data_IF_283529234410
#
_entry.id   IF_283529234410
#
_cell.length_a   1.000
_cell.length_b   1.000
_cell.length_c   1.000
_cell.angle_alpha   90.00
_cell.angle_beta   90.00
_cell.angle_gamma   90.00
#
_symmetry.space_group_name_H-M   'P 1'
#
loop_
_entity.id
_entity.type
_entity.pdbx_description
1 polymer ?
#
# COMPACT_ATOMS: atom_id res chain seq x y z
N UNK A 1 -14.71 -14.76 18.17
CA UNK A 1 -15.00 -13.10 17.81
C UNK A 1 -13.97 -12.09 17.73
N UNK A 2 -13.35 -11.99 17.06
CA UNK A 2 -12.27 -10.75 16.81
C UNK A 2 -13.10 -9.61 16.68
N UNK A 3 -13.65 -9.14 18.13
CA UNK A 3 -14.15 -7.21 17.85
C UNK A 3 -12.99 -6.75 18.43
N UNK A 4 -12.73 -5.13 18.47
CA UNK A 4 -12.58 -4.66 19.28
C UNK A 4 -10.37 -4.39 18.69
N UNK A 5 -9.93 -3.99 19.55
CA UNK A 5 -8.65 -3.85 18.94
C UNK A 5 -8.10 -5.11 18.05
N UNK A 6 -7.95 -6.50 18.56
CA UNK A 6 -7.53 -7.73 17.33
C UNK A 6 -7.88 -7.57 16.25
N UNK A 7 -9.10 -7.02 15.69
CA UNK A 7 -9.82 -6.55 14.77
C UNK A 7 -9.11 -5.76 13.89
N UNK A 8 -8.56 -4.56 14.47
CA UNK A 8 -7.88 -3.42 14.03
C UNK A 8 -6.41 -4.37 13.55
N UNK A 9 -6.13 -5.19 14.29
CA UNK A 9 -4.32 -5.28 13.79
C UNK A 9 -4.86 -6.34 13.29
N UNK A 10 -5.60 -7.05 12.94
CA UNK A 10 -5.83 -7.96 11.73
C UNK A 10 -6.24 -7.30 10.59
N UNK A 11 -6.83 -6.03 10.71
CA UNK A 11 -6.75 -4.86 9.48
C UNK A 11 -5.55 -4.74 8.61
N UNK A 12 -4.94 -3.97 9.60
CA UNK A 12 -3.62 -3.56 9.79
C UNK A 12 -2.68 -4.19 9.06
N UNK A 13 -2.25 -5.40 9.85
CA UNK A 13 -1.64 -6.78 9.08
C UNK A 13 -1.82 -7.07 8.09
N UNK A 14 -3.13 -6.87 7.42
CA UNK A 14 -3.75 -7.47 6.34
C UNK A 14 -4.01 -8.69 6.46
N UNK A 15 -4.22 -9.55 7.11
CA UNK A 15 -4.42 -10.61 7.85
C UNK A 15 -5.76 -11.84 7.10
N UNK A 16 -5.55 -12.58 6.87
CA UNK A 16 -6.86 -13.25 6.40
C UNK A 16 -7.60 -13.62 7.27
N UNK A 17 -8.92 -13.45 7.34
CA UNK A 17 -9.97 -13.41 8.64
C UNK A 17 -10.04 -14.98 8.42
N UNK A 18 -10.36 -15.25 9.74
CA UNK A 18 -10.60 -17.05 9.86
C UNK A 18 -12.02 -17.34 9.53
N UNK A 19 -12.96 -16.30 9.19
CA UNK A 19 -14.16 -16.48 8.82
C UNK A 19 -14.64 -15.41 7.13
N UNK A 20 -13.54 -16.27 6.36
CA UNK A 20 -13.74 -15.17 5.05
C UNK A 20 -15.04 -15.09 4.67
N UNK A 21 -15.78 -14.12 4.28
CA UNK A 21 -17.01 -14.27 3.23
C UNK A 21 -16.67 -14.34 1.91
N UNK A 22 -16.60 -14.55 1.04
CA UNK A 22 -17.10 -14.96 -0.17
C UNK A 22 -17.24 -14.01 -0.79
N UNK A 23 -16.64 -13.70 -1.92
CA UNK A 23 -17.04 -12.48 -3.01
C UNK A 23 -16.92 -13.07 -4.42
N UNK A 24 -18.46 -12.16 -5.41
CA UNK A 24 -18.08 -12.70 -6.03
C UNK A 24 -16.70 -12.38 -7.37
N UNK A 25 -15.93 -13.14 -8.23
CA UNK A 25 -15.04 -12.57 -9.37
C UNK A 25 -15.87 -11.49 -10.49
N UNK A 26 -16.81 -12.43 -10.85
CA UNK A 26 -17.80 -12.06 -12.25
C UNK A 26 -19.46 -11.72 -11.72
N UNK A 27 -19.65 -10.20 -12.01
CA UNK A 27 -21.08 -10.15 -12.61
C UNK A 27 -21.52 -11.00 -13.06
N UNK A 28 -23.35 -11.37 -13.01
CA UNK A 28 -24.31 -12.22 -13.23
C UNK A 28 -25.23 -12.97 -12.76
N UNK A 29 -26.03 -13.69 -13.10
CA UNK A 29 -27.60 -14.31 -12.90
C UNK A 29 -26.60 -15.14 -11.23
N UNK A 30 -26.86 -15.23 -10.48
CA UNK A 30 -26.97 -16.50 -9.19
C UNK A 30 -27.92 -17.33 -9.35
N UNK A 31 -27.13 -18.53 -9.23
CA UNK A 31 -27.98 -20.35 -9.30
C UNK A 31 -27.54 -20.59 -8.10
N UNK A 32 -28.31 -21.88 -7.31
CA UNK A 32 -27.71 -22.31 -6.35
C UNK A 32 -28.10 -24.21 -7.29
N UNK A 33 -26.86 -24.56 -6.84
CA UNK A 33 -26.93 -26.20 -7.14
C UNK A 33 -26.59 -27.30 -5.85
N UNK A 34 -27.28 -27.78 -5.50
CA UNK A 34 -27.16 -28.73 -3.70
C UNK A 34 -25.85 -29.28 -4.69
N UNK A 35 -24.83 -29.65 -3.58
CA UNK A 35 -23.71 -30.11 -3.57
C UNK A 35 -24.02 -31.43 -3.06
N UNK A 36 -23.43 -32.79 -4.45
CA UNK A 36 -23.70 -34.05 -4.23
C UNK A 36 -23.65 -34.70 -2.41
N UNK A 37 -22.64 -34.26 -1.60
CA UNK A 37 -22.44 -34.37 -0.14
C UNK A 37 -21.88 -32.91 0.24
N UNK A 38 -22.22 -33.13 1.69
CA UNK A 38 -22.15 -32.29 2.83
C UNK A 38 -23.18 -31.12 3.14
N UNK A 39 -22.43 -29.96 3.92
CA UNK A 39 -23.32 -28.71 4.34
C UNK A 39 -22.74 -27.34 3.48
N UNK A 40 -22.22 -27.96 2.32
CA UNK A 40 -21.97 -27.04 1.22
C UNK A 40 -22.94 -27.16 0.25
N UNK A 41 -23.61 -25.75 -0.60
CA UNK A 41 -24.11 -25.25 -1.66
C UNK A 41 -23.21 -24.58 -2.75
N UNK A 42 -23.29 -24.96 -3.85
CA UNK A 42 -22.48 -24.65 -5.06
C UNK A 42 -23.33 -23.84 -5.62
N UNK A 43 -23.06 -22.34 -5.28
CA UNK A 43 -23.40 -20.70 -5.74
C UNK A 43 -22.79 -21.04 -7.18
N UNK A 44 -23.41 -21.27 -8.32
CA UNK A 44 -23.03 -20.77 -9.93
C UNK A 44 -23.29 -18.99 -9.95
N UNK A 45 -22.37 -18.39 -10.34
CA UNK A 45 -22.66 -17.50 -11.16
C UNK A 45 -22.67 -17.42 -12.99
N UNK A 46 -23.20 -16.63 -13.18
CA UNK A 46 -23.39 -16.98 -15.15
C UNK A 46 -23.07 -15.50 -15.49
N UNK A 47 -21.96 -15.55 -15.88
CA UNK A 47 -22.27 -13.68 -16.73
C UNK A 47 -22.98 -13.41 -17.90
N UNK A 48 -23.33 -12.48 -18.51
CA UNK A 48 -24.03 -12.02 -19.51
C UNK A 48 -23.19 -12.60 -21.12
N UNK A 49 -21.61 -13.19 -21.16
CA UNK A 49 -21.39 -13.50 -21.78
C UNK A 49 -20.97 -15.09 -22.32
N UNK A 50 -21.11 -15.88 -20.49
CA UNK A 50 -21.47 -17.25 -20.26
C UNK A 50 -20.23 -17.66 -19.98
N UNK A 51 -19.82 -17.02 -19.16
CA UNK A 51 -18.59 -16.94 -18.47
C UNK A 51 -19.50 -17.57 -17.34
N UNK A 52 -19.02 -18.74 -16.47
CA UNK A 52 -19.56 -19.54 -14.96
C UNK A 52 -18.30 -19.22 -14.64
N UNK A 53 -18.61 -19.07 -12.77
CA UNK A 53 -18.02 -19.12 -11.59
C UNK A 53 -18.39 -20.04 -10.20
N UNK A 54 -17.85 -21.30 -9.92
CA UNK A 54 -19.13 -21.88 -9.18
C UNK A 54 -18.22 -21.58 -7.97
N UNK A 55 -18.78 -21.22 -6.70
CA UNK A 55 -18.63 -20.96 -5.50
C UNK A 55 -18.93 -22.13 -4.20
N UNK A 56 -18.33 -23.05 -3.60
CA UNK A 56 -18.67 -23.68 -2.87
C UNK A 56 -19.04 -22.80 -1.38
N UNK A 57 -20.06 -22.79 -1.10
CA UNK A 57 -20.63 -21.64 0.45
C UNK A 57 -21.46 -22.71 1.17
N UNK A 58 -21.29 -22.36 3.04
CA UNK A 58 -22.50 -23.03 3.19
C UNK A 58 -23.74 -22.49 3.20
N UNK A 59 -24.40 -23.76 3.32
CA UNK A 59 -25.90 -22.92 3.47
C UNK A 59 -26.76 -22.10 4.26
N UNK A 60 -25.73 -21.88 5.18
CA UNK A 60 -25.97 -20.48 6.50
C UNK A 60 -25.33 -19.66 6.04
N UNK A 61 -26.27 -18.06 6.07
CA UNK A 61 -25.42 -17.26 5.98
C UNK A 61 -25.21 -16.77 4.32
N UNK A 62 -25.95 -16.65 3.83
CA UNK A 62 -26.27 -16.33 1.98
C UNK A 62 -26.63 -15.12 2.24
N UNK A 63 -26.07 -14.20 1.40
CA UNK A 63 -26.29 -12.98 1.16
C UNK A 63 -27.14 -12.56 0.26
N UNK A 64 -27.30 -13.19 -0.74
CA UNK A 64 -27.57 -13.29 -2.33
C UNK A 64 -29.20 -14.52 -2.15
N UNK A 65 -29.93 -14.25 -3.12
CA UNK A 65 -30.92 -15.14 -3.62
C UNK A 65 -30.37 -15.90 -4.75
N UNK A 66 -31.26 -17.33 -5.22
CA UNK A 66 -31.64 -17.76 -6.56
C UNK A 66 -31.94 -16.54 -7.85
N UNK A 67 -31.43 -16.84 -8.62
CA UNK A 67 -31.71 -15.68 -9.91
C UNK A 67 -31.25 -14.37 -9.44
N UNK A 68 -30.97 -14.08 -8.43
CA UNK A 68 -30.57 -12.49 -8.32
C UNK A 68 -29.26 -12.11 -9.67
N UNK A 69 -29.24 -10.67 -9.46
CA UNK A 69 -28.25 -10.34 -10.61
C UNK A 69 -27.57 -9.52 -9.88
N UNK A 70 -26.13 -10.17 -9.76
CA UNK A 70 -24.88 -9.27 -9.02
C UNK A 70 -23.95 -8.75 -10.30
N UNK A 71 -23.42 -7.44 -9.17
CA UNK A 71 -22.21 -7.37 -9.67
C UNK A 71 -21.00 -7.97 -9.22
N UNK A 72 -19.87 -7.71 -9.93
CA UNK A 72 -18.43 -8.47 -9.92
C UNK A 72 -18.16 -7.28 -8.58
N UNK A 73 -17.92 -8.21 -7.52
CA UNK A 73 -17.14 -8.41 -6.25
C UNK A 73 -18.54 -7.42 -5.13
N UNK A 74 -19.16 -8.72 -5.31
CA UNK A 74 -20.97 -8.93 -4.71
C UNK A 74 -20.23 -9.64 -3.26
N UNK A 75 -20.91 -9.36 -2.22
CA UNK A 75 -20.41 -10.14 -0.81
C UNK A 75 -22.12 -11.10 -0.83
N UNK A 76 -21.09 -12.76 -1.08
CA UNK A 76 -22.05 -13.75 -1.44
C UNK A 76 -22.47 -14.29 -0.07
N UNK A 77 -21.38 -14.02 1.04
CA UNK A 77 -21.71 -14.88 2.27
C UNK A 77 -21.37 -13.87 3.39
N UNK A 78 -21.86 -14.00 4.55
CA UNK A 78 -22.09 -13.15 5.81
C UNK A 78 -20.53 -13.67 5.95
N UNK A 79 -19.42 -12.93 6.78
CA UNK A 79 -18.03 -12.93 7.07
C UNK A 79 -17.33 -11.23 6.72
N UNK A 80 -16.08 -11.49 7.32
CA UNK A 80 -15.30 -10.47 7.11
C UNK A 80 -14.68 -10.64 5.45
N UNK A 81 -14.59 -9.98 4.72
CA UNK A 81 -13.83 -9.36 3.51
C UNK A 81 -12.24 -10.09 3.74
N UNK A 82 -11.52 -10.74 2.74
CA UNK A 82 -10.24 -10.39 2.87
C UNK A 82 -9.24 -9.37 2.07
N UNK A 83 -8.98 -8.40 2.59
CA UNK A 83 -8.39 -7.24 1.75
C UNK A 83 -7.36 -7.58 0.34
N UNK A 84 -7.14 -8.65 0.49
CA UNK A 84 -6.33 -9.17 -0.79
C UNK A 84 -7.12 -9.16 -2.09
N UNK A 85 -8.53 -10.37 -1.54
CA UNK A 85 -9.58 -10.16 -2.53
C UNK A 85 -10.34 -9.25 -3.14
N UNK A 86 -10.18 -8.20 -2.34
CA UNK A 86 -11.07 -6.67 -2.23
C UNK A 86 -10.21 -6.12 -3.11
N UNK A 87 -8.78 -5.95 -3.16
CA UNK A 87 -7.64 -5.54 -4.01
C UNK A 87 -8.07 -5.86 -5.23
N UNK A 88 -7.55 -7.10 -5.65
CA UNK A 88 -7.86 -8.45 -6.74
C UNK A 88 -9.25 -8.03 -7.54
N UNK A 89 -10.58 -8.07 -7.13
CA UNK A 89 -11.40 -8.11 -7.81
C UNK A 89 -12.25 -6.80 -7.86
N UNK A 90 -11.97 -5.61 -6.54
CA UNK A 90 -12.67 -4.45 -6.59
C UNK A 90 -11.62 -3.45 -6.78
N UNK A 91 -10.55 -3.30 -6.84
CA UNK A 91 -9.75 -2.37 -7.09
C UNK A 91 -8.89 -1.55 -5.88
N UNK A 92 -7.93 -0.82 -6.12
CA UNK A 92 -7.50 -0.10 -5.13
C UNK A 92 -8.30 1.12 -4.30
N UNK A 93 -9.15 1.58 -4.82
CA UNK A 93 -10.21 2.81 -3.91
C UNK A 93 -11.08 1.78 -2.93
N UNK A 94 -12.05 0.83 -3.52
CA UNK A 94 -12.30 -0.78 -2.75
C UNK A 94 -11.65 -0.76 -1.34
N UNK A 95 -10.39 -1.13 -1.74
CA UNK A 95 -9.55 -1.57 -0.29
C UNK A 95 -9.34 -0.27 0.28
N UNK A 96 -9.24 0.94 0.27
CA UNK A 96 -8.92 2.00 1.08
C UNK A 96 -10.41 2.02 1.56
N UNK A 97 -11.61 2.09 0.74
CA UNK A 97 -12.69 2.47 1.65
C UNK A 97 -12.81 1.51 2.43
N UNK A 98 -12.55 -0.08 2.36
CA UNK A 98 -13.12 -1.17 3.03
C UNK A 98 -12.38 -0.88 4.83
N UNK A 99 -10.91 -0.61 4.12
CA UNK A 99 -10.53 -0.74 5.61
C UNK A 99 -10.68 0.63 6.54
N UNK A 100 -10.60 1.22 5.82
CA UNK A 100 -10.60 2.64 6.43
C UNK A 100 -12.00 2.89 7.27
N UNK A 101 -13.53 1.87 6.51
CA UNK A 101 -14.40 2.34 6.97
C UNK A 101 -14.66 0.57 8.29
N UNK A 102 -14.24 -0.35 7.67
CA UNK A 102 -13.73 -1.18 9.35
C UNK A 102 -13.40 -1.10 10.57
N UNK A 103 -11.99 -0.14 10.24
CA UNK A 103 -11.52 0.50 11.29
C UNK A 103 -12.18 1.14 11.86
N UNK A 104 -12.84 2.20 11.41
CA UNK A 104 -13.45 3.07 12.15
C UNK A 104 -14.55 3.07 12.58
N UNK A 105 -15.58 1.45 12.37
CA UNK A 105 -16.59 1.13 12.87
C UNK A 105 -16.52 0.58 14.20
N UNK A 106 -14.92 -0.69 14.24
CA UNK A 106 -15.01 -1.02 15.17
C UNK A 106 -14.20 0.11 16.33
N UNK A 107 -13.66 1.37 15.93
CA UNK A 107 -13.39 2.74 17.05
C UNK A 107 -14.66 2.98 17.57
N UNK A 108 -15.83 2.99 16.77
CA UNK A 108 -17.09 3.74 16.86
C UNK A 108 -17.98 2.69 18.06
N UNK A 109 -18.05 1.58 17.78
CA UNK A 109 -18.24 0.54 18.76
C UNK A 109 -17.02 0.29 19.92
N UNK A 110 -16.71 1.03 20.54
CA UNK A 110 -15.69 1.65 21.31
C UNK A 110 -16.06 2.94 22.19
N UNK A 111 -16.66 3.67 21.30
CA UNK A 111 -17.33 4.75 21.97
C UNK A 111 -16.12 5.76 21.73
N UNK A 112 -15.13 5.82 20.31
CA UNK A 112 -13.98 6.31 20.06
C UNK A 112 -14.38 6.94 18.93
N UNK A 113 -14.33 8.43 18.61
CA UNK A 113 -14.61 8.72 17.70
C UNK A 113 -13.06 9.34 16.92
N UNK A 114 -12.75 9.00 15.72
CA UNK A 114 -11.53 9.32 14.98
C UNK A 114 -11.62 10.12 13.58
N UNK A 115 -11.16 11.21 13.55
CA UNK A 115 -11.08 11.69 11.88
C UNK A 115 -10.39 10.42 11.42
N UNK A 116 -11.14 10.51 9.76
CA UNK A 116 -10.69 9.62 8.72
C UNK A 116 -9.12 9.75 8.56
N UNK A 117 -8.52 10.72 8.69
CA UNK A 117 -7.24 11.17 7.79
C UNK A 117 -5.81 10.07 8.57
N UNK A 118 -6.71 9.92 9.83
CA UNK A 118 -5.48 9.15 10.96
C UNK A 118 -5.18 7.52 10.26
N UNK A 119 -6.62 7.17 9.54
CA UNK A 119 -6.58 5.69 8.99
C UNK A 119 -6.16 5.83 7.75
N UNK A 120 -6.42 6.88 7.14
CA UNK A 120 -5.74 6.85 5.66
C UNK A 120 -4.49 7.61 5.13
N UNK A 121 -3.59 7.62 6.49
CA UNK A 121 -2.95 8.10 6.24
C UNK A 121 -1.83 6.20 6.08
N UNK A 122 -2.12 5.71 7.59
CA UNK A 122 -1.41 4.82 7.67
C UNK A 122 -1.81 3.25 6.73
N UNK A 123 -3.46 3.68 5.83
CA UNK A 123 -3.77 2.67 4.65
C UNK A 123 -3.12 2.97 3.53
N UNK A 124 -2.80 4.42 3.23
CA UNK A 124 -1.85 4.93 2.37
C UNK A 124 -0.50 4.25 2.23
N UNK A 125 0.04 4.07 3.59
CA UNK A 125 1.32 3.23 3.95
C UNK A 125 1.50 1.79 2.97
N UNK A 126 0.79 1.15 3.59
CA UNK A 126 0.07 -0.24 2.99
C UNK A 126 0.51 -0.24 1.62
N UNK A 127 -0.04 0.40 1.09
CA UNK A 127 -0.59 0.48 -1.08
C UNK A 127 0.55 1.04 -1.44
N UNK A 128 1.77 1.58 -0.79
CA UNK A 128 2.72 2.29 -1.35
C UNK A 128 3.74 1.54 -2.26
N UNK A 129 3.82 0.61 -2.52
CA UNK A 129 4.47 -0.27 -3.14
C UNK A 129 3.37 -1.21 -4.33
N UNK A 130 4.51 -1.48 -5.47
CA UNK A 130 3.84 -2.43 -6.24
C UNK A 130 4.77 -3.01 -6.64
N UNK A 131 4.57 -4.33 -7.01
CA UNK A 131 5.15 -5.20 -8.22
C UNK A 131 5.77 -5.26 -9.57
N UNK A 132 6.51 -5.08 -9.85
CA UNK A 132 6.85 -5.35 -11.50
C UNK A 132 6.55 -6.73 -12.16
N UNK A 133 5.71 -6.40 -12.99
CA UNK A 133 5.80 -7.64 -13.94
C UNK A 133 6.23 -7.34 -14.71
N UNK A 134 6.33 -6.60 -15.99
CA UNK A 134 7.34 -6.60 -17.35
C UNK A 134 7.66 -4.87 -16.81
N UNK A 135 9.05 -5.09 -17.28
CA UNK A 135 9.70 -3.82 -16.92
C UNK A 135 9.45 -2.66 -18.22
N UNK A 136 9.16 -3.23 -19.61
CA UNK A 136 8.94 -2.63 -20.57
C UNK A 136 10.35 -2.06 -21.01
N UNK A 137 10.81 -0.94 -21.39
CA UNK A 137 11.73 -0.05 -21.86
C UNK A 137 12.44 0.52 -20.94
N UNK A 138 11.93 0.31 -19.86
CA UNK A 138 12.61 1.31 -18.13
C UNK A 138 13.25 0.77 -17.38
N UNK A 139 13.98 1.51 -16.76
CA UNK A 139 15.29 1.14 -16.13
C UNK A 139 14.75 0.37 -14.97
N UNK A 140 13.63 0.03 -14.81
CA UNK A 140 13.10 -1.25 -13.80
C UNK A 140 13.41 -2.92 -13.37
N UNK A 141 13.59 -3.45 -12.60
CA UNK A 141 13.48 -4.76 -13.13
C UNK A 141 12.51 -5.69 -12.51
N UNK A 142 12.47 -6.55 -13.60
CA UNK A 142 11.29 -7.92 -13.70
C UNK A 142 11.12 -8.71 -12.18
N UNK A 143 9.86 -8.27 -11.57
CA UNK A 143 9.49 -9.09 -10.45
C UNK A 143 9.71 -8.81 -8.79
N UNK A 144 10.78 -7.27 -9.25
CA UNK A 144 10.95 -6.14 -8.13
C UNK A 144 9.87 -5.56 -8.03
N UNK A 145 10.17 -4.95 -6.39
CA UNK A 145 9.15 -4.37 -5.17
C UNK A 145 9.60 -3.14 -5.51
N UNK A 146 8.97 -1.94 -5.98
CA UNK A 146 9.32 -0.52 -6.37
C UNK A 146 8.25 0.35 -5.19
N UNK A 147 8.29 1.55 -5.71
CA UNK A 147 7.38 2.57 -4.97
C UNK A 147 6.44 2.95 -6.00
N UNK A 148 5.18 3.44 -5.66
CA UNK A 148 4.26 3.90 -6.69
C UNK A 148 4.79 4.96 -7.68
N UNK A 149 5.24 5.87 -6.82
CA UNK A 149 5.75 6.78 -7.44
C UNK A 149 6.91 7.07 -8.54
N UNK A 150 7.79 5.97 -7.75
CA UNK A 150 8.81 5.74 -8.72
C UNK A 150 8.52 4.75 -9.96
N UNK A 151 7.44 4.57 -9.88
CA UNK A 151 6.71 3.57 -10.75
C UNK A 151 6.54 4.18 -11.90
N UNK A 152 5.18 5.26 -11.06
CA UNK A 152 4.64 6.39 -12.26
C UNK A 152 5.99 7.30 -13.26
N UNK A 153 6.78 7.79 -12.40
CA UNK A 153 7.61 8.55 -12.42
C UNK A 153 8.56 8.10 -13.72
N UNK A 154 8.62 6.77 -13.63
CA UNK A 154 9.64 6.38 -14.92
C UNK A 154 8.37 5.72 -16.04
N UNK A 155 7.18 5.60 -16.38
CA UNK A 155 6.09 5.56 -17.26
C UNK A 155 6.11 6.83 -17.37
N UNK A 156 6.01 8.18 -16.83
CA UNK A 156 6.27 9.63 -17.50
C UNK A 156 7.55 9.88 -18.19
N UNK A 157 8.62 9.44 -17.98
CA UNK A 157 9.58 9.37 -18.48
C UNK A 157 9.40 8.74 -19.75
N UNK A 158 9.30 7.51 -20.18
CA UNK A 158 9.05 6.58 -21.21
C UNK A 158 8.25 7.48 -21.97
N UNK A 159 6.76 8.28 -21.58
CA UNK A 159 5.62 8.87 -22.75
C UNK A 159 6.29 10.11 -23.04
N UNK A 160 7.36 11.03 -22.18
CA UNK A 160 8.33 11.98 -22.94
C UNK A 160 9.26 11.67 -23.90
N UNK A 161 9.81 10.32 -23.44
CA UNK A 161 10.82 9.69 -24.73
C UNK A 161 9.82 9.41 -26.09
N UNK A 162 8.67 8.80 -26.26
CA UNK A 162 8.02 8.63 -26.83
C UNK A 162 7.56 9.83 -27.71
N UNK A 163 6.95 10.87 -26.99
CA UNK A 163 5.99 12.34 -27.76
C UNK A 163 7.77 13.26 -28.25
N UNK A 164 8.89 12.71 -28.04
CA UNK A 164 10.19 13.42 -29.15
C UNK A 164 10.64 12.25 -29.98
N UNK A 165 9.70 11.58 -30.23
CA UNK A 165 9.69 10.59 -31.12
C UNK A 165 10.98 9.61 -30.92
N UNK A 166 11.33 9.11 -30.07
CA UNK A 166 12.72 8.13 -29.63
C UNK A 166 11.44 6.60 -30.30
N UNK A 167 12.48 5.69 -30.55
CA UNK A 167 11.73 4.65 -30.53
C UNK A 167 12.58 3.21 -30.15
N UNK A 168 12.40 2.08 -29.88
CA UNK A 168 12.92 0.95 -29.65
C UNK A 168 14.39 0.53 -30.96
N UNK A 169 14.60 -0.49 -30.73
CA UNK A 169 16.10 -0.72 -31.63
C UNK A 169 15.00 -1.74 -33.08
N UNK A 170 13.63 -2.07 -33.03
CA UNK A 170 12.51 -2.54 -33.60
C UNK A 170 12.20 -0.95 -34.30
N UNK A 171 12.19 0.47 -34.09
CA UNK A 171 11.50 1.28 -34.24
C UNK A 171 9.98 1.79 -33.84
N UNK A 172 9.64 0.72 -33.49
CA UNK A 172 8.23 0.98 -32.43
C UNK A 172 8.44 1.58 -30.85
N UNK A 173 7.43 2.74 -30.76
CA UNK A 173 7.67 2.94 -29.41
C UNK A 173 7.84 2.60 -28.36
N UNK A 174 8.73 3.19 -26.99
CA UNK A 174 9.21 2.62 -26.41
C UNK A 174 7.66 1.96 -25.28
N UNK A 175 7.86 1.02 -24.51
CA UNK A 175 6.56 0.03 -24.05
C UNK A 175 6.96 0.66 -22.38
N UNK A 176 5.77 0.92 -21.71
CA UNK A 176 5.76 1.30 -20.48
C UNK A 176 5.63 -0.19 -19.66
N UNK A 177 6.39 -0.28 -18.20
CA UNK A 177 6.50 -0.79 -17.27
C UNK A 177 4.63 -1.36 -17.02
N UNK A 178 5.03 -2.55 -16.40
CA UNK A 178 3.31 -3.01 -16.28
C UNK A 178 3.75 -3.32 -14.67
N UNK A 179 2.54 -3.06 -13.80
CA UNK A 179 2.89 -3.07 -12.13
C UNK A 179 1.80 -3.92 -11.27
N UNK A 180 1.36 -4.79 -10.13
CA UNK A 180 0.35 -4.95 -9.83
C UNK A 180 0.45 -4.21 -8.24
N UNK A 181 -0.84 -3.64 -8.12
CA UNK A 181 -0.46 -3.32 -6.73
C UNK A 181 -0.47 -4.53 -5.68
N UNK A 182 0.40 -3.77 -4.74
CA UNK A 182 0.82 -4.72 -3.27
C UNK A 182 -0.07 -3.94 -2.34
N UNK A 183 -0.84 -4.64 -1.81
CA UNK A 183 -1.26 -4.82 0.02
C UNK A 183 -0.12 -5.20 1.09
N UNK A 184 0.53 -4.55 1.85
CA UNK A 184 0.87 -5.14 2.88
C UNK A 184 0.80 -5.17 4.38
N UNK A 185 0.84 -5.41 5.03
CA UNK A 185 0.97 -5.08 6.47
C UNK A 185 1.60 -3.95 6.81
N UNK A 186 1.47 -3.19 8.08
CA UNK A 186 2.10 -2.32 8.72
C UNK A 186 3.48 -2.55 9.20
N UNK A 187 3.62 -3.90 9.42
CA UNK A 187 5.29 -4.40 9.72
C UNK A 187 6.31 -4.75 8.34
N UNK A 188 5.42 -5.39 7.86
CA UNK A 188 6.45 -5.41 6.47
C UNK A 188 6.04 -4.07 5.38
N UNK A 189 5.28 -3.28 5.84
CA UNK A 189 5.22 -2.06 4.90
C UNK A 189 6.80 -1.13 5.67
N UNK A 190 6.66 -1.03 6.67
CA UNK A 190 7.47 -0.37 7.74
C UNK A 190 9.32 -1.08 6.66
N UNK A 191 9.38 -2.55 7.12
CA UNK A 191 10.41 -2.63 6.62
C UNK A 191 10.93 -2.78 5.23
N UNK A 192 10.10 -2.32 4.24
CA UNK A 192 10.29 -2.24 3.17
C UNK A 192 10.31 -0.87 2.84
N UNK A 193 10.59 -0.09 3.84
CA UNK A 193 10.74 1.64 3.25
C UNK A 193 12.54 1.40 2.80
N UNK A 194 12.14 2.68 2.06
CA UNK A 194 13.51 3.21 1.54
C UNK A 194 14.49 3.80 2.19
N UNK A 195 14.44 3.91 3.16
CA UNK A 195 15.13 4.30 4.27
C UNK A 195 15.76 2.85 4.67
N UNK A 196 17.45 2.58 4.95
CA UNK A 196 17.73 1.27 5.84
C UNK A 196 18.16 1.91 6.90
N UNK A 197 17.86 2.98 7.42
CA UNK A 197 18.23 3.52 9.00
C UNK A 197 16.80 2.97 9.60
N UNK A 198 15.86 3.79 8.95
CA UNK A 198 14.48 3.49 9.90
C UNK A 198 14.33 1.61 9.76
N UNK A 199 14.49 0.96 9.03
CA UNK A 199 14.12 -0.48 9.06
C UNK A 199 14.92 -1.22 9.54
N UNK A 200 16.49 -0.59 9.84
CA UNK A 200 17.08 -1.22 10.76
C UNK A 200 16.72 -1.17 12.57
N UNK A 201 16.33 0.41 12.51
CA UNK A 201 16.06 0.66 14.42
C UNK A 201 14.39 0.41 14.18
N UNK A 202 14.02 -1.05 13.49
CA UNK A 202 12.80 -1.32 13.53
C UNK A 202 12.92 -3.02 14.52
N UNK A 203 13.14 -3.63 12.88
CA UNK A 203 13.11 -5.10 13.63
C UNK A 203 14.07 -5.90 12.38
N UNK A 204 14.67 -6.71 12.62
CA UNK A 204 15.91 -7.40 11.52
C UNK A 204 16.94 -6.51 11.16
N UNK A 205 17.36 -5.66 12.44
CA UNK A 205 18.71 -4.69 12.54
C UNK A 205 19.77 -5.32 11.69
N UNK A 206 20.25 -6.15 12.22
CA UNK A 206 21.53 -7.26 11.58
C UNK A 206 21.02 -7.79 9.78
N UNK A 207 19.89 -8.22 9.67
CA UNK A 207 19.57 -8.25 7.91
C UNK A 207 19.89 -7.21 7.54
N UNK A 208 18.82 -6.06 7.28
CA UNK A 208 18.54 -4.93 6.94
C UNK A 208 20.12 -4.06 6.74
N UNK A 209 20.96 -4.12 7.82
CA UNK A 209 22.04 -3.69 7.78
C UNK A 209 22.93 -4.54 6.55
N UNK A 210 23.18 -5.59 6.74
CA UNK A 210 23.96 -6.34 5.87
C UNK A 210 23.27 -6.10 4.29
N UNK A 211 22.34 -6.59 3.87
CA UNK A 211 21.64 -6.33 2.39
C UNK A 211 21.58 -4.40 1.95
N UNK A 212 21.85 -3.78 3.08
CA UNK A 212 22.37 -2.16 2.76
C UNK A 212 23.87 -2.25 2.24
N UNK A 213 24.82 -2.62 3.16
CA UNK A 213 26.02 -3.17 3.06
C UNK A 213 26.54 -3.31 1.51
N UNK A 214 25.59 -4.90 1.41
CA UNK A 214 26.15 -5.39 0.27
C UNK A 214 25.78 -4.67 -1.03
N UNK A 215 24.31 -4.10 -0.85
CA UNK A 215 23.71 -3.24 -2.30
C UNK A 215 24.55 -1.97 -2.20
N UNK A 216 25.09 -1.60 -1.62
CA UNK A 216 25.81 -0.04 -1.24
C UNK A 216 24.81 0.89 -1.35
N UNK A 217 23.71 0.99 -0.64
CA UNK A 217 22.52 1.74 -0.14
C UNK A 217 22.95 2.77 0.57
N UNK A 218 22.56 4.06 -0.31
CA UNK A 218 22.42 5.13 0.67
C UNK A 218 21.25 6.33 1.09
N UNK A 219 20.88 6.54 2.31
CA UNK A 219 19.86 6.93 2.71
C UNK A 219 20.06 8.21 2.62
N UNK A 220 18.73 8.54 2.07
CA UNK A 220 18.60 10.11 1.98
C UNK A 220 18.44 10.93 2.74
N UNK A 221 18.16 10.17 4.42
CA UNK A 221 17.13 11.04 5.18
C UNK A 221 15.96 11.62 4.87
N UNK A 222 15.34 11.34 4.04
CA UNK A 222 14.00 12.13 4.23
C UNK A 222 13.05 12.24 4.74
N UNK A 223 13.07 11.05 5.31
CA UNK A 223 12.17 10.72 6.97
C UNK A 223 12.25 11.46 7.72
N UNK A 224 11.20 11.71 8.55
CA UNK A 224 11.32 12.04 10.72
C UNK A 224 12.72 11.09 11.09
N UNK A 225 12.51 9.66 11.13
CA UNK A 225 13.23 8.94 11.61
C UNK A 225 14.59 8.99 11.48
N UNK A 226 14.46 8.55 10.20
CA UNK A 226 16.31 9.06 10.01
C UNK A 226 17.25 10.51 10.55
N UNK A 227 16.50 11.19 10.54
CA UNK A 227 16.79 12.34 11.18
C UNK A 227 16.94 12.46 12.78
N UNK A 228 16.03 11.95 13.52
CA UNK A 228 15.60 11.62 14.78
C UNK A 228 17.08 10.54 14.96
N UNK A 229 17.72 9.86 14.68
CA UNK A 229 18.58 8.77 15.00
C UNK A 229 19.87 9.51 14.59
N UNK A 230 20.54 10.01 13.64
CA UNK A 230 21.48 11.05 13.57
C UNK A 230 21.95 12.13 13.87
N UNK A 231 20.42 12.63 15.27
CA UNK A 231 20.62 13.73 15.80
C UNK A 231 20.66 14.71 15.04
N UNK A 232 20.02 15.05 13.93
CA UNK A 232 19.71 16.16 12.60
C UNK A 232 18.36 16.65 13.26
N UNK A 233 18.16 17.95 12.87
CA UNK A 233 16.88 18.05 12.76
C UNK A 233 16.32 17.87 11.99
N UNK A 234 14.75 17.58 12.16
CA UNK A 234 13.76 16.75 11.52
C UNK A 234 13.67 17.85 10.27
N UNK A 235 12.79 17.07 8.87
CA UNK A 235 12.80 17.97 7.37
C UNK A 235 11.12 18.57 7.57
N UNK A 236 10.84 19.36 8.92
CA UNK A 236 9.52 19.38 9.66
C UNK A 236 10.19 20.94 10.54
N UNK A 237 8.51 21.83 10.25
CA UNK A 237 8.79 22.99 11.42
C UNK A 237 10.24 23.36 10.69
N UNK A 238 11.02 24.00 12.16
CA UNK A 238 12.31 24.91 11.89
C UNK A 238 13.19 23.91 11.49
N UNK A 239 12.98 22.91 11.12
CA UNK A 239 14.00 21.88 10.43
C UNK A 239 13.50 22.31 8.83
N UNK A 240 12.85 22.47 8.25
CA UNK A 240 12.60 22.85 6.83
C UNK A 240 13.87 24.00 6.26
N UNK A 241 14.48 23.69 5.17
CA UNK A 241 15.64 24.29 4.93
C UNK A 241 15.03 26.43 4.54
N UNK A 242 13.58 26.25 4.08
CA UNK A 242 13.46 27.30 3.90
C UNK A 242 13.35 28.75 5.07
N UNK A 243 13.17 27.81 6.53
CA UNK A 243 13.07 28.39 7.56
C UNK A 243 14.63 28.58 7.88
N UNK A 244 15.55 27.44 7.51
CA UNK A 244 17.27 28.49 7.69
C UNK A 244 17.30 29.17 6.83
N UNK A 245 16.75 29.34 5.79
CA UNK A 245 17.54 30.53 4.46
C UNK A 245 16.97 31.97 5.49
N UNK A 246 15.54 31.67 5.75
CA UNK A 246 14.94 32.82 6.65
C UNK A 246 15.87 33.28 7.72
N UNK A 247 16.50 32.27 8.66
CA UNK A 247 17.09 32.74 9.97
C UNK A 247 18.23 32.92 9.33
N UNK A 248 19.05 32.75 8.49
CA UNK A 248 20.45 33.31 8.31
C UNK A 248 20.28 34.36 7.80
N UNK A 249 19.50 34.89 6.71
CA UNK A 249 19.09 36.31 6.27
C UNK A 249 18.39 37.44 7.41
N UNK A 250 18.14 36.56 8.30
CA UNK A 250 17.85 37.81 10.09
C UNK A 250 19.21 37.73 10.80
N UNK A 251 19.82 37.15 10.54
CA UNK A 251 20.94 37.36 11.12
C UNK A 251 22.16 38.03 10.72
N UNK A 252 22.72 38.92 10.88
CA UNK A 252 23.61 39.76 10.23
C UNK A 252 25.30 39.27 10.49
N UNK A 253 25.78 38.73 9.27
CA UNK A 253 27.07 37.94 8.73
C UNK A 253 28.11 38.75 9.89
N UNK A 254 27.80 39.79 10.70
CA UNK A 254 29.10 40.47 11.51
C UNK A 254 29.13 39.63 12.53
N UNK A 255 27.79 38.78 13.27
CA UNK A 255 27.59 38.09 14.69
C UNK A 255 27.68 36.84 14.72
N UNK A 256 28.51 35.98 13.23
CA UNK A 256 28.63 34.89 13.13
C UNK A 256 30.40 34.85 13.72
N UNK A 257 31.19 35.61 13.04
CA UNK A 257 32.16 35.92 13.12
C UNK A 257 33.41 36.08 14.83
N UNK A 258 32.18 36.96 15.47
CA UNK A 258 32.60 37.57 16.61
C UNK A 258 32.16 35.83 17.56
N UNK A 259 31.22 34.98 16.97
CA UNK A 259 30.96 33.74 18.04
C UNK A 259 32.01 32.84 17.76
N UNK A 260 32.60 32.77 16.47
CA UNK A 260 33.43 31.27 15.91
C UNK A 260 35.27 32.35 16.53
N UNK A 261 35.33 33.54 16.32
CA UNK A 261 36.67 34.16 17.26
C UNK A 261 36.47 33.48 18.57
N UNK A 262 35.53 33.38 19.67
CA UNK A 262 35.51 33.57 20.77
C UNK A 262 35.49 31.84 21.18
N UNK A 263 35.98 31.15 20.01
CA UNK A 263 35.46 29.56 20.81
C UNK A 263 37.03 29.05 20.24
N UNK A 264 37.70 29.61 19.62
CA UNK A 264 39.05 29.49 18.92
C UNK A 264 40.05 29.80 20.22
N UNK A 265 39.88 30.97 20.83
CA UNK A 265 40.50 31.54 22.35
C UNK A 265 40.20 30.54 23.53
N UNK A 266 39.33 29.56 23.81
CA UNK A 266 39.19 28.79 24.95
C UNK A 266 39.88 27.23 24.32
#
# INVERSE_FOLDING_TARGET
ITQGLPRVEELFEARRPKRMATIAEIGGTVRFEEAAKGSLMNLIVTASDGETCTYAVPHTGLLVKDGEVIEKGTQLTYGALNPHEVLRIRGNDAVYNYLIQEVLRVYRQQGVDINDKHIEVIVRQMMRKVRIEDAGDTKLLDGSMTNVLKFEAANEEIDRRNAAGETNEMGEPLRKAQATQLLMGITKASLATDSFLSAASFQETTKVLTEAAIMGKEDHLVGLKENVLIGKLIPAGTGLQAYRTFAEELVPAETVQEKEATLEEI
#
